data_IF_521474688986
#
_entry.id   IF_521474688986
#
_cell.length_a   1.000
_cell.length_b   1.000
_cell.length_c   1.000
_cell.angle_alpha   90.00
_cell.angle_beta   90.00
_cell.angle_gamma   90.00
#
_symmetry.space_group_name_H-M   'P 1'
#
loop_
_entity.id
_entity.type
_entity.pdbx_description
1 polymer ?
#
# COMPACT_ATOMS: atom_id res chain seq x y z
N UNK A 1 -31.26 -62.20 -18.88
CA UNK A 1 -31.27 -61.02 -19.50
C UNK A 1 -32.26 -59.49 -18.97
N UNK A 2 -31.46 -58.51 -18.73
CA UNK A 2 -32.34 -57.25 -18.49
C UNK A 2 -31.52 -56.40 -18.41
N UNK A 3 -31.98 -55.55 -19.33
CA UNK A 3 -31.14 -54.82 -19.53
C UNK A 3 -31.36 -52.78 -19.38
N UNK A 4 -30.83 -52.03 -18.67
CA UNK A 4 -30.60 -50.75 -18.73
C UNK A 4 -31.77 -49.63 -18.16
N UNK A 5 -31.45 -48.55 -17.71
CA UNK A 5 -30.02 -47.81 -17.73
C UNK A 5 -30.02 -46.42 -16.31
N UNK A 6 -29.44 -45.77 -16.62
CA UNK A 6 -29.28 -44.29 -15.55
C UNK A 6 -29.11 -44.68 -14.27
N UNK A 7 -27.63 -43.87 -13.67
CA UNK A 7 -27.11 -42.42 -14.30
C UNK A 7 -26.04 -42.62 -13.23
N UNK A 8 -24.75 -42.39 -13.40
CA UNK A 8 -24.14 -41.41 -13.38
C UNK A 8 -23.95 -40.59 -11.68
N UNK A 9 -23.09 -41.64 -11.00
CA UNK A 9 -22.43 -41.13 -9.48
C UNK A 9 -21.36 -40.37 -10.43
N UNK A 10 -21.17 -39.71 -11.25
CA UNK A 10 -20.00 -38.69 -11.17
C UNK A 10 -19.75 -37.95 -10.33
N UNK A 11 -18.64 -37.93 -9.77
CA UNK A 11 -17.50 -36.84 -9.02
C UNK A 11 -18.65 -35.37 -8.49
N UNK A 12 -18.70 -35.52 -7.50
CA UNK A 12 -18.89 -33.88 -6.33
C UNK A 12 -17.71 -34.39 -5.84
N UNK A 13 -15.82 -33.51 -6.44
CA UNK A 13 -14.88 -33.05 -5.99
C UNK A 13 -15.17 -31.96 -5.71
N UNK A 14 -14.38 -31.78 -4.31
CA UNK A 14 -14.12 -30.18 -3.77
C UNK A 14 -15.27 -28.86 -4.49
N UNK A 15 -15.69 -28.55 -3.21
CA UNK A 15 -16.12 -27.00 -2.93
C UNK A 15 -15.28 -26.98 -1.99
N UNK A 16 -13.67 -26.63 -1.37
CA UNK A 16 -12.89 -25.93 -0.63
C UNK A 16 -13.82 -24.75 -0.85
N UNK A 17 -15.05 -24.16 -0.45
CA UNK A 17 -15.12 -22.77 -0.60
C UNK A 17 -14.05 -21.85 0.35
N UNK A 18 -13.04 -21.43 -0.08
CA UNK A 18 -12.43 -20.51 0.51
C UNK A 18 -12.57 -19.70 1.74
N UNK A 19 -12.00 -20.17 2.25
CA UNK A 19 -12.33 -19.30 3.63
C UNK A 19 -11.65 -17.89 3.58
N UNK A 20 -12.07 -16.88 3.26
CA UNK A 20 -11.62 -15.24 2.47
C UNK A 20 -10.58 -14.63 3.43
N UNK A 21 -10.02 -15.83 4.12
CA UNK A 21 -8.80 -14.85 5.19
C UNK A 21 -7.72 -15.02 4.36
N UNK A 22 -7.73 -14.49 3.16
CA UNK A 22 -6.69 -13.95 2.66
C UNK A 22 -5.69 -13.36 3.25
N UNK A 23 -4.77 -12.85 3.39
CA UNK A 23 -3.71 -12.22 4.08
C UNK A 23 -3.78 -11.51 2.93
N UNK A 24 -4.23 -9.92 1.98
CA UNK A 24 -3.82 -9.15 1.43
C UNK A 24 -2.52 -8.66 0.75
N UNK A 25 -1.96 -9.37 -0.22
CA UNK A 25 -1.15 -8.94 -0.68
C UNK A 25 -0.61 -7.41 -1.33
N UNK A 26 -0.04 -6.36 -0.73
CA UNK A 26 0.07 -5.52 -0.55
C UNK A 26 0.83 -4.80 -2.22
N UNK A 27 1.69 -6.17 -2.91
CA UNK A 27 2.28 -5.73 -3.83
C UNK A 27 1.43 -5.03 -4.93
N UNK A 28 1.98 -4.25 -6.16
CA UNK A 28 0.99 -3.75 -7.33
C UNK A 28 1.98 -2.25 -7.32
N UNK A 29 1.74 -1.91 -8.47
CA UNK A 29 1.46 -0.64 -8.88
C UNK A 29 0.39 0.12 -9.20
N UNK A 30 0.73 1.29 -7.64
CA UNK A 30 -0.65 2.28 -7.61
C UNK A 30 -0.68 3.70 -8.30
N UNK A 31 -1.35 4.12 -8.62
CA UNK A 31 -1.68 5.56 -9.47
C UNK A 31 -2.78 6.23 -8.80
N UNK A 32 -2.01 7.32 -7.93
CA UNK A 32 -3.77 8.44 -7.88
C UNK A 32 -3.35 9.97 -7.96
N UNK A 33 -3.93 10.50 -7.62
CA UNK A 33 -3.92 11.94 -6.97
C UNK A 33 -3.71 12.37 -5.74
N UNK A 34 -3.02 13.00 -5.12
CA UNK A 34 -2.83 13.78 -3.67
C UNK A 34 -2.27 14.88 -4.08
N UNK A 35 -4.02 15.44 -3.34
CA UNK A 35 -3.93 17.34 -3.15
C UNK A 35 -3.37 17.51 -1.58
N UNK A 36 -2.14 18.58 -1.41
CA UNK A 36 -1.64 18.82 -0.82
C UNK A 36 -2.03 20.12 -0.54
N UNK A 37 -1.00 20.80 0.69
CA UNK A 37 -1.33 22.68 0.42
C UNK A 37 -0.50 23.48 -0.48
N UNK A 38 0.69 22.85 -1.00
CA UNK A 38 1.47 23.33 -2.21
C UNK A 38 1.17 23.02 -3.46
N UNK A 39 -0.28 22.02 -3.75
CA UNK A 39 -0.41 21.68 -4.80
C UNK A 39 -1.30 19.99 -5.28
N UNK A 40 -1.16 19.82 -6.25
CA UNK A 40 -1.72 18.77 -6.48
C UNK A 40 -0.72 17.91 -7.37
N UNK A 41 -0.63 16.64 -6.77
CA UNK A 41 0.60 15.50 -7.21
C UNK A 41 0.18 14.45 -7.55
N UNK A 42 0.63 13.88 -9.39
CA UNK A 42 0.23 12.91 -9.73
C UNK A 42 1.50 11.59 -9.02
N UNK A 43 1.00 10.71 -7.81
CA UNK A 43 1.59 9.65 -7.43
C UNK A 43 1.37 8.14 -8.10
N UNK A 44 3.11 7.86 -8.38
CA UNK A 44 3.28 6.73 -8.49
C UNK A 44 3.31 5.46 -7.48
N UNK A 45 3.08 4.81 -7.19
CA UNK A 45 4.03 4.14 -5.97
C UNK A 45 3.90 2.60 -6.20
N UNK A 46 4.78 1.89 -6.42
CA UNK A 46 5.38 0.19 -6.77
C UNK A 46 5.79 -0.12 -5.03
N UNK A 47 5.15 -1.60 -5.13
CA UNK A 47 5.42 -2.00 -3.82
C UNK A 47 5.86 -3.49 -4.18
N UNK A 48 6.70 -3.82 -4.31
CA UNK A 48 6.93 -4.84 -4.52
C UNK A 48 7.15 -6.33 -3.58
N UNK A 49 7.02 -7.69 -3.94
CA UNK A 49 6.84 -8.83 -2.66
C UNK A 49 8.23 -8.85 -2.19
N UNK A 50 9.15 -8.15 -2.61
CA UNK A 50 10.81 -8.13 -1.73
C UNK A 50 10.39 -7.45 -0.75
N UNK A 51 9.12 -6.45 -0.31
CA UNK A 51 9.48 -5.51 0.86
C UNK A 51 9.94 -4.06 0.29
N UNK A 52 10.11 -4.10 -0.87
CA UNK A 52 10.85 -2.99 -1.93
C UNK A 52 9.68 -2.04 -1.96
N UNK A 53 9.94 -0.65 -2.20
CA UNK A 53 8.84 0.32 -2.44
C UNK A 53 9.16 1.84 -3.33
N UNK A 54 9.23 2.11 -4.41
CA UNK A 54 9.11 2.85 -4.94
C UNK A 54 7.90 4.06 -5.20
N UNK A 55 8.86 5.38 -4.99
CA UNK A 55 7.69 6.32 -5.14
C UNK A 55 8.02 7.43 -6.35
N UNK A 56 7.32 8.15 -7.20
CA UNK A 56 7.30 8.83 -8.24
C UNK A 56 5.98 10.13 -8.27
N UNK A 57 6.56 11.11 -8.32
CA UNK A 57 5.82 12.39 -8.42
C UNK A 57 5.29 12.69 -6.96
N UNK A 58 5.46 12.06 -6.20
CA UNK A 58 5.20 12.61 -4.18
C UNK A 58 6.68 13.95 -4.04
N UNK A 59 8.43 13.14 -4.88
CA UNK A 59 9.16 14.01 -4.44
C UNK A 59 9.91 14.05 -5.37
N UNK A 60 10.76 15.51 -5.92
CA UNK A 60 11.52 15.71 -7.13
C UNK A 60 11.98 15.11 -7.85
N UNK A 61 12.33 13.59 -7.17
CA UNK A 61 13.08 12.30 -7.76
C UNK A 61 12.37 11.46 -7.35
N UNK A 62 12.32 10.17 -8.55
CA UNK A 62 11.85 8.97 -7.51
C UNK A 62 12.74 8.44 -7.10
N UNK A 63 12.22 8.33 -5.77
CA UNK A 63 12.62 7.55 -4.24
C UNK A 63 12.51 5.99 -4.41
N UNK A 64 13.65 5.34 -3.90
CA UNK A 64 13.33 4.15 -3.37
C UNK A 64 13.65 3.96 -1.87
N UNK A 65 12.71 3.04 -1.33
CA UNK A 65 12.25 2.73 -0.08
C UNK A 65 12.08 1.05 0.83
N UNK A 66 10.98 0.82 1.75
CA UNK A 66 10.94 -0.39 1.66
C UNK A 66 9.33 -0.11 2.29
N UNK A 67 8.94 -1.39 2.27
CA UNK A 67 7.26 -1.22 3.03
C UNK A 67 7.67 -2.12 3.88
N UNK A 68 6.22 -2.44 4.93
CA UNK A 68 6.14 -3.25 5.85
C UNK A 68 4.31 -3.27 6.04
N UNK A 69 3.87 -4.25 6.47
CA UNK A 69 2.66 -4.43 6.84
C UNK A 69 2.49 -3.88 8.59
N UNK A 70 1.47 -2.96 8.61
CA UNK A 70 1.34 -2.42 9.66
C UNK A 70 0.24 -3.87 10.69
N UNK A 71 1.00 -4.35 12.17
CA UNK A 71 0.66 -5.45 12.62
C UNK A 71 -0.01 -5.08 13.69
N UNK A 72 0.15 -3.63 13.69
CA UNK A 72 -0.41 -3.15 15.72
C UNK A 72 -1.10 -2.34 15.92
N UNK A 73 -1.93 -2.30 14.52
CA UNK A 73 -3.27 -1.55 14.42
C UNK A 73 -3.31 -0.08 15.05
N UNK A 74 -1.87 0.29 15.74
CA UNK A 74 -1.73 1.57 16.91
C UNK A 74 -1.44 2.84 15.34
N UNK A 75 -1.44 2.34 14.30
CA UNK A 75 -1.15 3.89 12.97
C UNK A 75 -2.47 4.25 12.56
N UNK A 76 -3.23 3.14 12.16
CA UNK A 76 -4.22 3.22 11.22
C UNK A 76 -5.39 2.39 11.62
N UNK A 77 -5.19 1.22 11.25
CA UNK A 77 -6.19 0.36 11.26
C UNK A 77 -5.34 -0.77 10.64
N UNK A 78 -6.32 -2.23 11.13
CA UNK A 78 -5.67 -3.84 11.19
C UNK A 78 -5.64 -3.89 10.00
N UNK A 79 -4.16 -4.25 8.95
CA UNK A 79 -3.82 -5.02 8.09
C UNK A 79 -3.36 -3.54 7.31
N UNK A 80 -2.83 -2.39 8.12
CA UNK A 80 -2.45 -1.30 6.87
C UNK A 80 -0.86 -1.55 6.36
N UNK A 81 -0.51 -0.70 5.16
CA UNK A 81 0.95 -0.33 4.95
C UNK A 81 1.54 0.33 5.13
N UNK A 82 2.70 0.62 5.82
CA UNK A 82 3.68 1.68 5.63
C UNK A 82 5.04 1.46 4.72
N UNK A 83 4.72 2.12 3.77
CA UNK A 83 6.13 2.54 3.21
C UNK A 83 6.75 3.84 3.37
N UNK A 84 8.60 3.72 3.36
CA UNK A 84 8.99 4.51 4.04
C UNK A 84 10.36 4.83 3.18
N UNK A 85 10.67 6.09 2.90
CA UNK A 85 11.35 6.53 1.91
C UNK A 85 12.51 7.82 2.29
N UNK A 86 13.92 7.13 2.47
CA UNK A 86 14.83 8.23 2.91
C UNK A 86 15.31 9.17 1.83
N UNK A 87 15.40 10.46 1.88
CA UNK A 87 15.72 11.09 1.39
C UNK A 87 16.96 12.45 1.05
N UNK A 88 17.65 13.22 0.94
CA UNK A 88 18.45 14.27 1.21
C UNK A 88 17.48 15.68 0.72
N UNK A 89 17.54 16.93 0.78
CA UNK A 89 17.04 18.07 0.39
C UNK A 89 18.21 19.17 0.89
N UNK A 90 18.87 20.11 0.39
CA UNK A 90 19.31 21.14 0.90
C UNK A 90 20.44 20.76 1.98
N UNK A 91 20.87 19.35 2.09
CA UNK A 91 21.68 18.61 2.56
C UNK A 91 21.72 18.05 3.78
N UNK A 92 20.10 18.15 4.41
CA UNK A 92 19.67 17.53 5.54
C UNK A 92 18.85 16.41 4.59
N UNK A 93 18.72 15.63 5.93
CA UNK A 93 18.53 14.20 5.14
C UNK A 93 16.82 13.62 6.27
N UNK A 94 16.44 13.18 5.53
CA UNK A 94 14.78 13.10 5.88
C UNK A 94 13.73 11.18 5.55
N UNK A 95 12.98 11.23 6.85
CA UNK A 95 12.44 10.11 6.02
C UNK A 95 10.74 10.75 5.35
N UNK A 96 10.16 10.19 4.33
CA UNK A 96 8.83 10.38 4.18
C UNK A 96 8.44 9.21 4.36
N UNK A 97 7.29 8.49 5.43
CA UNK A 97 6.66 7.94 5.60
C UNK A 97 5.00 8.02 5.21
N UNK A 98 4.38 6.81 4.38
CA UNK A 98 2.82 7.05 4.09
C UNK A 98 2.39 6.00 4.72
N UNK A 99 1.00 6.11 5.49
CA UNK A 99 0.67 5.22 5.60
C UNK A 99 -0.68 4.87 5.00
N UNK A 100 -0.92 4.26 4.75
CA UNK A 100 -1.75 3.28 3.67
C UNK A 100 -2.60 2.37 3.98
N UNK A 101 -3.39 2.22 3.51
CA UNK A 101 -4.95 1.32 3.88
C UNK A 101 -5.32 0.85 2.95
N UNK A 102 -5.41 -0.89 2.57
CA UNK A 102 -6.06 -1.34 2.13
C UNK A 102 -7.34 -1.21 1.22
N UNK A 103 -7.67 -1.17 0.21
CA UNK A 103 -8.91 -0.73 -0.16
C UNK A 103 -9.66 -1.77 -1.29
N UNK A 104 -10.85 -1.97 -1.71
CA UNK A 104 -10.82 -2.96 -2.94
C UNK A 104 -10.84 -2.50 -4.27
N UNK A 105 -10.57 -1.32 -4.44
CA UNK A 105 -9.25 -1.11 -5.96
C UNK A 105 -8.21 -0.46 -5.85
N UNK A 106 -7.23 -0.60 -4.55
CA UNK A 106 -6.14 -0.50 -4.27
C UNK A 106 -5.94 0.25 -2.99
N UNK A 107 -4.95 1.36 -3.19
CA UNK A 107 -4.82 1.76 -1.61
C UNK A 107 -4.99 3.06 -1.15
N UNK A 108 -5.85 3.68 -0.50
CA UNK A 108 -5.95 4.46 0.52
C UNK A 108 -4.95 5.46 1.19
N UNK A 109 -4.15 6.65 0.97
CA UNK A 109 -3.64 7.69 1.96
C UNK A 109 -4.14 8.20 2.77
N UNK A 110 -3.85 7.48 4.31
CA UNK A 110 -4.53 7.68 5.30
C UNK A 110 -3.73 9.12 5.83
N UNK A 111 -2.67 9.10 5.33
CA UNK A 111 -1.55 10.00 6.29
C UNK A 111 0.01 9.99 5.63
N UNK A 112 0.41 10.98 5.35
CA UNK A 112 2.33 11.42 5.18
C UNK A 112 2.68 11.75 6.06
N UNK A 113 4.35 11.52 6.31
CA UNK A 113 4.46 11.62 8.02
C UNK A 113 6.35 12.46 7.47
N UNK A 114 6.67 13.07 7.99
CA UNK A 114 8.41 13.51 7.31
C UNK A 114 8.89 13.42 8.99
N UNK A 115 9.76 12.63 9.08
CA UNK A 115 11.15 12.85 9.89
C UNK A 115 12.52 13.33 9.51
N UNK A 116 12.74 14.56 10.06
CA UNK A 116 14.32 14.71 10.06
C UNK A 116 15.06 14.36 10.36
N UNK A 117 16.62 13.80 10.03
CA UNK A 117 17.68 13.37 10.67
C UNK A 117 18.24 13.85 11.23
N UNK A 118 18.22 13.95 12.83
CA UNK A 118 18.83 15.19 13.36
C UNK A 118 19.97 14.00 14.15
N UNK A 119 21.36 14.54 14.01
CA UNK A 119 22.19 14.08 15.06
C UNK A 119 22.41 12.29 15.07
N UNK A 120 21.48 11.70 13.76
CA UNK A 120 22.12 10.45 13.12
C UNK A 120 20.77 9.76 13.32
N UNK A 121 19.84 10.46 14.24
CA UNK A 121 18.16 10.23 14.45
C UNK A 121 17.67 10.69 13.95
N UNK A 122 16.24 10.21 14.20
CA UNK A 122 15.18 10.66 12.94
C UNK A 122 14.59 11.41 13.89
N UNK A 123 13.91 12.85 13.68
CA UNK A 123 13.32 13.40 14.83
C UNK A 123 11.83 12.92 14.80
N UNK A 124 10.98 13.43 16.39
CA UNK A 124 9.23 13.25 15.65
C UNK A 124 8.63 13.19 14.55
N UNK A 125 7.27 12.33 14.55
CA UNK A 125 6.90 12.56 13.62
C UNK A 125 6.18 13.93 13.21
N UNK A 126 6.18 14.18 11.78
CA UNK A 126 5.87 16.36 11.96
C UNK A 126 4.49 15.41 11.12
N UNK A 127 3.44 15.05 10.79
CA UNK A 127 1.95 14.75 9.93
C UNK A 127 2.08 15.89 8.86
N UNK A 128 1.99 15.65 7.45
CA UNK A 128 0.99 16.95 6.72
C UNK A 128 -0.31 16.82 6.78
N UNK A 129 -0.82 18.07 6.64
CA UNK A 129 -2.32 17.67 6.41
C UNK A 129 -2.77 17.84 5.08
N UNK A 130 -3.36 16.85 4.92
CA UNK A 130 -4.06 16.28 3.35
C UNK A 130 -5.67 16.93 3.05
N UNK A 131 -5.48 18.13 2.29
CA UNK A 131 -6.41 18.30 1.88
C UNK A 131 -8.17 17.29 1.55
N UNK A 132 -7.81 16.62 0.70
CA UNK A 132 -8.37 15.79 0.31
C UNK A 132 -8.41 14.62 1.48
N UNK A 133 -9.61 14.07 1.98
CA UNK A 133 -9.66 13.00 2.79
C UNK A 133 -9.49 11.22 1.78
N UNK A 134 -8.59 10.77 2.54
CA UNK A 134 -8.18 9.62 2.19
C UNK A 134 -8.29 9.51 0.24
N UNK A 135 -6.49 10.09 0.09
CA UNK A 135 -7.38 9.67 -1.30
C UNK A 135 -6.64 8.38 -1.63
N UNK A 136 -6.98 8.08 -3.11
CA UNK A 136 -7.38 6.43 -3.63
C UNK A 136 -5.49 6.90 -4.52
N UNK A 137 -5.21 5.52 -4.59
CA UNK A 137 -3.99 5.37 -4.89
C UNK A 137 -4.94 3.96 -5.98
N UNK A 138 -5.09 3.92 -7.19
CA UNK A 138 -6.08 2.57 -8.03
C UNK A 138 -4.87 1.79 -8.02
N UNK A 139 -4.81 0.48 -8.25
CA UNK A 139 -4.39 -0.25 -8.71
C UNK A 139 -3.96 -0.68 -9.75
N UNK A 140 -3.13 -0.44 -10.33
CA UNK A 140 -3.40 -0.58 -11.68
C UNK A 140 -2.74 -1.81 -12.28
N UNK A 141 -3.79 -2.74 -13.50
CA UNK A 141 -3.91 -3.54 -13.82
C UNK A 141 -2.53 -3.97 -14.42
N UNK A 142 -1.39 -4.95 -14.59
CA UNK A 142 -0.65 -5.10 -14.90
C UNK A 142 -0.70 -5.94 -16.73
#
# INVERSE_FOLDING_TARGET
MKFHPFHLLLLAATCLAFSCGGEVNPAGIYKGKIVMEDGTNLVTLSLTEDNKAEVRGLLPKTVRGTWEKDSTGMGFGKNGVIASFDSKKDGEAFRVVLMLQPHDEGLTLADIRLRLLVEGKFSMLQSYTLKEKKPLLRLQAQ
#
